data_IF_143920403737
#
_entry.id   IF_143920403737
#
_cell.length_a   1.000
_cell.length_b   1.000
_cell.length_c   1.000
_cell.angle_alpha   90.00
_cell.angle_beta   90.00
_cell.angle_gamma   90.00
#
_symmetry.space_group_name_H-M   'P 1'
#
loop_
_entity.id
_entity.type
_entity.pdbx_description
1 polymer ?
#
# COMPACT_ATOMS: atom_id res chain seq x y z
N UNK A 1 -11.17 -4.34 20.50
CA UNK A 1 -9.46 -4.83 20.61
C UNK A 1 -9.05 -4.84 19.20
N UNK A 2 -7.49 -4.38 18.53
CA UNK A 2 -6.72 -4.27 17.77
C UNK A 2 -5.38 -5.36 18.00
N UNK A 3 -5.96 -6.26 16.91
CA UNK A 3 -5.11 -7.14 16.56
C UNK A 3 -3.74 -7.18 15.39
N UNK A 4 -2.45 -7.31 15.77
CA UNK A 4 -1.66 -7.17 14.95
C UNK A 4 -1.42 -8.64 14.13
N UNK A 5 -1.35 -8.44 12.88
CA UNK A 5 -0.70 -9.94 12.07
C UNK A 5 0.29 -9.59 11.25
N UNK A 6 1.31 -9.78 11.35
CA UNK A 6 2.56 -9.56 10.47
C UNK A 6 3.72 -10.65 10.90
N UNK A 7 4.58 -10.42 10.52
CA UNK A 7 5.68 -11.74 10.32
C UNK A 7 6.58 -11.83 11.72
N UNK A 8 6.15 -10.75 12.31
CA UNK A 8 6.62 -11.00 13.68
C UNK A 8 5.77 -11.06 14.94
N UNK A 9 4.82 -10.39 14.25
CA UNK A 9 3.75 -10.52 15.44
C UNK A 9 2.44 -10.82 15.23
N UNK A 10 1.93 -12.55 16.11
CA UNK A 10 0.87 -13.12 15.64
C UNK A 10 -0.12 -13.11 17.07
N UNK A 11 -0.58 -12.47 16.97
CA UNK A 11 -1.55 -12.04 18.18
C UNK A 11 -2.69 -12.98 17.94
N UNK A 12 -3.49 -13.91 19.14
CA UNK A 12 -5.05 -14.58 19.40
C UNK A 12 -5.89 -13.07 18.92
N UNK A 13 -6.81 -13.76 17.49
CA UNK A 13 -7.49 -12.58 17.01
C UNK A 13 -9.13 -13.20 17.76
N UNK A 14 -9.66 -12.43 17.97
CA UNK A 14 -11.26 -12.70 18.36
C UNK A 14 -12.10 -12.70 16.96
N UNK A 15 -12.60 -13.93 17.43
CA UNK A 15 -13.80 -14.22 15.97
C UNK A 15 -15.06 -13.40 16.45
N UNK A 16 -15.20 -12.33 16.65
CA UNK A 16 -16.77 -12.06 17.04
C UNK A 16 -16.44 -10.49 16.65
N UNK A 17 -15.44 -9.63 17.07
CA UNK A 17 -15.17 -8.04 16.66
C UNK A 17 -13.60 -7.79 16.94
N UNK A 18 -13.14 -6.88 16.18
CA UNK A 18 -12.07 -6.26 15.76
C UNK A 18 -11.28 -6.23 14.62
N UNK A 19 -10.64 -4.81 15.29
CA UNK A 19 -9.21 -4.25 13.87
C UNK A 19 -8.39 -5.30 13.91
N UNK A 20 -7.78 -5.99 12.46
CA UNK A 20 -7.00 -6.52 12.25
C UNK A 20 -5.57 -5.53 11.52
N UNK A 21 -4.52 -5.66 11.89
CA UNK A 21 -3.43 -4.53 11.05
C UNK A 21 -2.40 -5.86 10.63
N UNK A 22 -3.05 -5.59 9.22
CA UNK A 22 -1.60 -7.13 8.85
C UNK A 22 -1.15 -6.19 7.01
N UNK A 23 -0.19 -6.74 6.60
CA UNK A 23 0.56 -6.72 5.73
C UNK A 23 0.20 -6.92 4.25
N UNK A 24 0.45 -6.38 3.24
CA UNK A 24 0.10 -7.22 1.83
C UNK A 24 0.45 -8.29 1.14
N UNK A 25 2.01 -8.75 2.05
CA UNK A 25 2.74 -10.59 2.01
C UNK A 25 2.02 -11.36 2.60
N UNK A 26 1.69 -11.07 4.44
CA UNK A 26 0.77 -11.80 4.75
C UNK A 26 -0.72 -12.30 4.38
N UNK A 27 -1.02 -11.78 4.00
CA UNK A 27 -2.41 -11.81 3.08
C UNK A 27 -2.43 -12.88 1.45
N UNK A 28 -1.48 -12.03 0.74
CA UNK A 28 -1.31 -12.49 -0.71
C UNK A 28 -0.20 -13.83 -0.75
N UNK A 29 0.58 -14.37 0.10
CA UNK A 29 1.46 -15.16 0.05
C UNK A 29 0.63 -16.04 0.15
N UNK A 30 0.97 -17.33 -1.08
CA UNK A 30 0.05 -18.38 -1.71
C UNK A 30 1.32 -20.04 -0.92
N UNK A 31 2.48 -20.03 -0.19
CA UNK A 31 3.05 -20.72 -0.26
C UNK A 31 2.90 -21.75 1.72
N UNK A 32 3.77 -22.68 1.75
CA UNK A 32 3.70 -23.28 2.95
C UNK A 32 3.37 -21.89 4.59
N UNK A 33 2.27 -21.86 4.91
CA UNK A 33 2.07 -20.81 6.06
C UNK A 33 2.43 -21.65 7.35
N UNK A 34 3.18 -21.47 8.28
CA UNK A 34 2.99 -21.39 9.94
C UNK A 34 1.19 -22.13 10.10
N UNK A 35 1.06 -22.89 10.71
CA UNK A 35 0.03 -23.49 11.50
C UNK A 35 -0.67 -22.68 11.85
N UNK A 36 -0.08 -21.38 12.49
CA UNK A 36 -0.98 -20.45 13.13
C UNK A 36 -1.49 -19.09 12.29
N UNK A 37 -0.71 -18.98 11.36
CA UNK A 37 -0.79 -18.40 10.12
C UNK A 37 -1.97 -18.87 9.16
N UNK A 38 -1.86 -20.04 8.82
CA UNK A 38 -3.11 -20.52 8.20
C UNK A 38 -4.66 -20.04 9.24
N UNK A 39 -4.63 -20.87 10.32
CA UNK A 39 -5.49 -20.61 11.12
C UNK A 39 -6.42 -18.57 11.60
N UNK A 40 -5.33 -18.10 11.65
CA UNK A 40 -6.04 -16.30 11.19
C UNK A 40 -6.38 -16.44 10.07
N UNK A 41 -5.54 -16.49 8.77
CA UNK A 41 -6.34 -16.62 7.54
C UNK A 41 -7.76 -17.58 7.08
N UNK A 42 -7.92 -18.62 7.69
CA UNK A 42 -9.48 -19.27 7.93
C UNK A 42 -10.27 -17.77 8.56
N UNK A 43 -9.86 -17.74 9.62
CA UNK A 43 -10.98 -16.71 10.67
C UNK A 43 -11.20 -15.31 9.64
N UNK A 44 -9.73 -14.83 9.00
CA UNK A 44 -10.25 -14.13 7.78
C UNK A 44 -11.36 -14.03 6.68
N UNK A 45 -11.63 -15.53 6.27
CA UNK A 45 -12.03 -15.68 5.65
C UNK A 45 -13.18 -16.19 5.45
N UNK A 46 -13.44 -16.88 6.78
CA UNK A 46 -14.58 -17.59 7.00
C UNK A 46 -15.64 -16.11 7.45
N UNK A 47 -15.74 -14.57 7.16
CA UNK A 47 -16.60 -13.57 7.89
C UNK A 47 -16.81 -12.76 6.87
N UNK A 48 -17.42 -11.82 6.54
CA UNK A 48 -17.73 -10.69 5.94
C UNK A 48 -17.27 -9.37 6.78
N UNK A 49 -16.62 -8.81 6.46
CA UNK A 49 -15.82 -7.41 6.74
C UNK A 49 -16.70 -6.67 6.04
N UNK A 50 -16.81 -5.51 7.30
CA UNK A 50 -17.96 -4.43 6.90
C UNK A 50 -16.82 -3.27 6.01
N UNK A 51 -15.84 -2.94 6.29
CA UNK A 51 -14.19 -2.20 5.99
C UNK A 51 -13.21 -3.04 5.42
N UNK A 52 -12.41 -2.86 4.58
CA UNK A 52 -11.04 -2.91 4.45
C UNK A 52 -10.00 -1.54 3.91
N UNK A 53 -9.00 -1.59 4.81
CA UNK A 53 -8.06 0.05 4.71
C UNK A 53 -7.43 -0.42 3.72
N UNK A 54 -6.88 0.05 3.09
CA UNK A 54 -5.54 -0.08 1.99
C UNK A 54 -4.66 0.83 2.01
N UNK A 55 -3.56 0.56 2.84
CA UNK A 55 -2.33 1.76 2.47
C UNK A 55 -1.44 1.69 1.28
N UNK A 56 -1.35 3.24 1.12
CA UNK A 56 -0.22 3.04 -0.28
C UNK A 56 -0.29 1.92 -0.98
N UNK A 57 -1.73 2.36 -1.36
CA UNK A 57 -2.16 1.73 -3.09
C UNK A 57 -1.48 1.91 -3.91
N UNK A 58 -0.57 2.68 -4.15
CA UNK A 58 0.02 3.10 -5.68
C UNK A 58 1.60 2.51 -5.56
N UNK A 59 1.76 1.91 -4.45
CA UNK A 59 3.42 0.68 -4.29
C UNK A 59 2.75 -0.04 -4.75
N UNK A 60 1.41 -0.95 -4.78
CA UNK A 60 1.49 -2.75 -4.69
C UNK A 60 0.84 -3.09 -6.38
N UNK A 61 1.96 -4.07 -6.49
CA UNK A 61 1.64 -4.54 -7.97
C UNK A 61 -0.43 -4.87 -7.85
N UNK A 62 -0.64 -4.57 -9.72
CA UNK A 62 -2.36 -4.90 -9.44
C UNK A 62 -1.98 -6.61 -9.06
N UNK A 63 -1.24 -7.86 -9.27
CA UNK A 63 -1.30 -8.92 -9.25
C UNK A 63 -1.66 -9.31 -7.49
N UNK A 64 -1.13 -8.38 -6.98
CA UNK A 64 -1.31 -8.52 -5.19
C UNK A 64 -2.58 -8.09 -5.10
N UNK A 65 -2.92 -6.79 -5.36
CA UNK A 65 -4.11 -6.56 -4.87
C UNK A 65 -5.38 -7.01 -5.53
N UNK A 66 -5.55 -7.96 -6.63
CA UNK A 66 -6.48 -8.65 -6.91
C UNK A 66 -6.41 -10.26 -6.15
N UNK A 67 -5.69 -10.53 -5.45
CA UNK A 67 -5.04 -11.66 -4.90
C UNK A 67 -5.71 -11.29 -2.89
N UNK A 68 -5.39 -10.44 -2.99
CA UNK A 68 -6.29 -9.53 -1.46
C UNK A 68 -7.56 -9.55 -1.57
N UNK A 69 -7.87 -8.68 -2.24
CA UNK A 69 -9.56 -8.50 -2.75
C UNK A 69 -10.37 -9.59 -2.87
N UNK A 70 -9.79 -10.26 -3.31
CA UNK A 70 -10.48 -11.66 -3.87
C UNK A 70 -10.48 -12.77 -2.99
N UNK A 71 -9.76 -12.73 -2.16
CA UNK A 71 -8.97 -13.19 -0.94
C UNK A 71 -10.55 -12.90 0.25
N UNK A 72 -10.54 -11.89 0.82
CA UNK A 72 -11.50 -10.98 1.87
C UNK A 72 -12.91 -10.59 1.29
N UNK A 73 -13.58 -11.55 1.81
CA UNK A 73 -14.94 -10.80 1.61
C UNK A 73 -14.99 -9.47 1.99
N UNK A 74 -15.99 -7.97 1.75
CA UNK A 74 -15.98 -7.03 2.40
C UNK A 74 -16.94 -6.02 1.21
N UNK A 75 -17.90 -5.40 2.26
CA UNK A 75 -18.24 -4.42 2.09
C UNK A 75 -18.32 -3.03 1.20
N UNK A 76 -17.81 -2.22 1.69
CA UNK A 76 -16.75 -1.33 1.44
C UNK A 76 -15.05 -2.00 1.60
N UNK A 77 -14.53 -1.11 0.94
CA UNK A 77 -13.50 -0.40 0.17
C UNK A 77 -12.84 0.50 0.09
N UNK A 78 -11.49 1.18 1.11
CA UNK A 78 -11.01 2.40 0.84
C UNK A 78 -9.53 1.49 1.11
N UNK A 79 -8.74 2.71 -0.29
CA UNK A 79 -7.42 3.15 -0.94
C UNK A 79 -6.70 4.14 -0.22
N UNK A 80 -5.99 3.99 0.73
CA UNK A 80 -5.38 5.39 1.19
C UNK A 80 -4.00 5.13 0.59
N UNK A 81 -4.01 6.58 -0.22
CA UNK A 81 -1.94 7.15 -1.11
C UNK A 81 -1.81 8.43 -1.03
N UNK A 82 -0.80 8.74 -0.51
CA UNK A 82 -0.02 10.15 -0.14
C UNK A 82 -0.26 10.83 -2.20
N UNK A 83 0.23 9.85 -3.17
CA UNK A 83 0.81 9.96 -4.54
C UNK A 83 -0.18 9.18 -5.73
N UNK A 84 -0.46 9.96 -6.49
CA UNK A 84 -1.73 9.03 -7.06
C UNK A 84 -0.47 8.97 -8.57
N UNK A 85 0.63 9.80 -8.79
CA UNK A 85 1.51 8.92 -10.13
C UNK A 85 1.90 8.09 -9.86
N UNK A 86 1.81 6.77 -10.57
CA UNK A 86 2.70 5.78 -11.14
C UNK A 86 3.67 6.28 -12.37
N UNK A 87 3.94 5.77 -12.66
CA UNK A 87 4.84 6.10 -14.26
C UNK A 87 4.44 5.15 -15.19
N UNK A 88 4.07 4.29 -14.13
CA UNK A 88 3.30 2.89 -15.12
C UNK A 88 1.86 3.29 -15.37
N UNK A 89 0.88 3.15 -16.69
CA UNK A 89 0.01 3.47 -16.54
C UNK A 89 -1.42 2.31 -16.31
N UNK A 90 -0.85 1.46 -15.37
CA UNK A 90 -1.56 0.55 -14.81
C UNK A 90 -2.56 0.48 -13.75
N UNK A 91 -2.68 2.36 -13.10
CA UNK A 91 -3.61 2.99 -12.17
C UNK A 91 -5.03 2.75 -12.88
N UNK A 92 -5.38 2.61 -13.99
CA UNK A 92 -6.78 1.77 -14.59
C UNK A 92 -7.15 1.34 -13.78
N UNK A 93 -6.20 -0.05 -13.79
CA UNK A 93 -6.54 -1.15 -12.82
C UNK A 93 -7.20 -1.17 -11.41
N UNK A 94 -6.52 -0.28 -10.79
CA UNK A 94 -7.08 -0.01 -9.72
C UNK A 94 -8.36 0.63 -9.38
N UNK A 95 -8.54 1.84 -10.12
CA UNK A 95 -9.93 2.22 -10.19
C UNK A 95 -11.14 1.15 -10.57
N UNK A 96 -10.64 -0.01 -11.45
CA UNK A 96 -11.83 -1.09 -11.47
C UNK A 96 -12.00 -1.98 -10.11
N UNK A 97 -10.99 -2.00 -9.26
CA UNK A 97 -10.57 -3.07 -8.10
C UNK A 97 -11.09 -2.46 -6.74
N UNK A 98 -10.51 -0.90 -6.40
CA UNK A 98 -10.95 -0.43 -5.16
C UNK A 98 -12.52 0.60 -5.48
N UNK A 99 -12.26 1.32 -6.99
CA UNK A 99 -13.45 2.62 -7.14
C UNK A 99 -12.61 3.63 -7.35
N UNK A 100 -13.71 4.33 -8.15
CA UNK A 100 -12.96 6.00 -8.65
C UNK A 100 -12.68 6.44 -7.34
N UNK A 101 -11.55 7.77 -7.89
CA UNK A 101 -11.25 9.12 -7.11
C UNK A 101 -11.95 9.72 -5.90
N UNK A 102 -12.34 9.46 -4.64
CA UNK A 102 -13.33 10.15 -4.02
C UNK A 102 -12.74 11.54 -3.47
N UNK A 103 -11.46 11.60 -3.15
CA UNK A 103 -10.43 13.18 -2.87
C UNK A 103 -9.30 13.09 -3.03
N UNK A 104 -9.02 14.63 -3.77
CA UNK A 104 -7.40 14.86 -3.55
C UNK A 104 -7.64 15.91 -2.79
N UNK A 105 -6.37 16.18 -2.00
CA UNK A 105 -5.68 17.19 -0.81
C UNK A 105 -5.35 18.12 -2.07
N UNK A 106 -5.40 19.22 -2.04
CA UNK A 106 -4.28 19.96 -2.82
C UNK A 106 -3.19 20.56 -2.01
N UNK A 107 -1.92 19.81 -2.36
CA UNK A 107 -0.31 20.14 -1.23
C UNK A 107 -0.32 21.55 -0.88
N UNK A 108 -0.71 22.44 -1.71
CA UNK A 108 -0.61 24.18 -2.22
C UNK A 108 -1.59 24.37 -1.03
N UNK A 109 -2.73 24.21 -1.01
CA UNK A 109 -3.60 25.03 -0.15
C UNK A 109 -3.42 24.33 1.37
N UNK A 110 -3.04 23.14 1.46
CA UNK A 110 -2.76 22.41 2.68
C UNK A 110 -1.20 23.51 2.96
N UNK A 111 -0.34 23.53 2.57
CA UNK A 111 1.01 24.37 2.49
C UNK A 111 0.36 25.48 3.05
N UNK A 112 -0.03 26.44 2.33
CA UNK A 112 -0.59 28.13 2.78
C UNK A 112 -1.91 28.00 4.16
N UNK A 113 -2.27 27.24 4.17
CA UNK A 113 -2.99 26.64 5.27
C UNK A 113 -2.10 26.13 6.65
N UNK A 114 -0.85 26.30 6.62
CA UNK A 114 -0.04 25.61 7.94
C UNK A 114 0.27 24.49 8.34
N UNK A 115 -0.86 23.41 7.83
CA UNK A 115 -0.52 21.98 7.97
C UNK A 115 0.47 21.42 7.33
N UNK A 116 1.28 22.26 6.03
CA UNK A 116 2.20 21.48 5.99
C UNK A 116 3.76 22.61 5.89
N UNK A 117 4.70 21.89 5.52
CA UNK A 117 5.89 22.71 6.15
C UNK A 117 6.43 23.31 4.46
N UNK A 118 6.44 24.69 4.13
CA UNK A 118 6.98 24.93 3.37
C UNK A 118 8.75 24.09 2.61
N UNK A 119 8.41 23.68 1.62
CA UNK A 119 9.82 22.94 0.97
C UNK A 119 10.17 24.13 0.37
N UNK A 120 11.46 23.87 0.40
CA UNK A 120 12.28 24.70 -1.18
C UNK A 120 13.30 23.13 -1.69
N UNK A 121 12.73 23.12 -2.99
CA UNK A 121 13.90 22.22 -3.88
C UNK A 121 14.81 22.69 -4.53
N UNK A 122 16.00 22.49 -4.75
CA UNK A 122 17.01 23.08 -5.35
C UNK A 122 17.98 21.78 -5.83
N UNK A 123 18.19 22.50 -7.54
CA UNK A 123 18.54 21.00 -8.18
C UNK A 123 20.22 21.39 -8.21
N UNK A 124 21.08 21.19 -7.44
CA UNK A 124 22.35 21.31 -7.69
C UNK A 124 22.98 20.54 -8.72
N UNK A 125 22.98 21.13 -9.84
CA UNK A 125 23.96 20.75 -11.21
C UNK A 125 25.34 20.84 -10.27
N UNK A 126 26.13 19.43 -11.26
CA UNK A 126 28.17 19.58 -10.57
C UNK A 126 28.23 19.51 -11.82
N UNK A 127 29.18 20.33 -12.31
CA UNK A 127 30.25 19.84 -13.44
C UNK A 127 30.92 18.28 -13.26
N UNK A 128 30.92 17.52 -14.39
CA UNK A 128 31.36 16.28 -13.81
C UNK A 128 32.64 16.91 -14.92
N UNK A 129 33.94 16.02 -13.93
CA UNK A 129 35.62 15.91 -14.30
C UNK A 129 35.85 15.07 -15.35
N UNK A 130 36.66 15.71 -16.38
CA UNK A 130 37.28 15.17 -18.07
C UNK A 130 37.16 13.39 -17.58
N UNK A 131 38.01 12.70 -16.47
CA UNK A 131 38.19 11.64 -16.26
C UNK A 131 37.06 10.78 -16.02
N UNK A 132 36.09 11.41 -15.67
CA UNK A 132 34.37 10.31 -14.98
C UNK A 132 33.46 10.58 -17.16
N UNK A 133 34.12 11.83 -17.11
CA UNK A 133 33.30 11.88 -18.57
C UNK A 133 33.91 10.57 -20.09
N UNK A 134 35.15 10.51 -19.89
CA UNK A 134 35.65 9.70 -20.38
C UNK A 134 35.58 8.33 -20.23
N UNK A 135 35.60 8.02 -18.91
CA UNK A 135 35.13 6.81 -18.79
C UNK A 135 33.63 6.59 -18.99
N UNK A 136 32.48 7.15 -19.10
CA UNK A 136 31.36 6.86 -19.69
C UNK A 136 30.92 7.06 -21.20
N UNK A 137 31.64 7.26 -21.83
CA UNK A 137 32.18 7.37 -23.73
C UNK A 137 32.72 6.02 -23.87
N UNK A 138 33.36 4.97 -22.90
CA UNK A 138 33.96 3.80 -23.40
C UNK A 138 33.32 2.56 -23.17
N UNK A 139 32.13 2.62 -23.84
CA UNK A 139 31.14 1.49 -24.41
C UNK A 139 30.85 1.34 -26.04
#
# INVERSE_FOLDING_TARGET
MVYSFTSVAKDYIDPVSGVIVTTYTMVAFGGNRAAQSAAVMDIIQSREWGCILLDEVHVVPAKMFRKVIGSIACHCKLGLTATLVREDDLIGDLNFLIGPKLYEANWMDLTQSGFLANVSCVEVWCPMTGPFYAGMYVK
#
